data_IF_477932211754
#
_entry.id   IF_477932211754
#
_cell.length_a   1.000
_cell.length_b   1.000
_cell.length_c   1.000
_cell.angle_alpha   90.00
_cell.angle_beta   90.00
_cell.angle_gamma   90.00
#
_symmetry.space_group_name_H-M   'P 1'
#
loop_
_entity.id
_entity.type
_entity.pdbx_description
1 polymer ?
#
# COMPACT_ATOMS: atom_id res chain seq x y z
N UNK A 1 28.72 -23.18 -1.44
CA UNK A 1 27.41 -22.59 -1.44
C UNK A 1 26.58 -24.37 -0.99
N UNK A 2 25.95 -24.78 -0.34
CA UNK A 2 25.20 -25.72 0.22
C UNK A 2 23.86 -25.92 -0.61
N UNK A 3 23.32 -27.18 -0.53
CA UNK A 3 22.37 -27.43 -0.98
C UNK A 3 20.86 -26.74 -0.10
N UNK A 4 21.50 -26.68 1.62
CA UNK A 4 20.58 -25.68 2.12
C UNK A 4 20.37 -24.90 2.08
N UNK A 5 21.44 -23.86 1.44
CA UNK A 5 21.62 -22.25 1.38
C UNK A 5 20.57 -22.16 0.42
N UNK A 6 21.08 -23.06 -1.14
CA UNK A 6 19.79 -23.09 -2.29
C UNK A 6 18.66 -23.01 -2.10
N UNK A 7 18.54 -23.95 -1.16
CA UNK A 7 16.76 -24.71 -0.78
C UNK A 7 16.09 -22.88 0.41
N UNK A 8 16.94 -22.82 1.01
CA UNK A 8 16.88 -21.34 1.69
C UNK A 8 16.56 -20.40 0.72
N UNK A 9 17.50 -20.19 0.11
CA UNK A 9 17.18 -18.75 -1.10
C UNK A 9 16.43 -18.89 -1.54
N UNK A 10 16.05 -20.05 -2.30
CA UNK A 10 15.02 -20.09 -2.96
C UNK A 10 13.48 -19.67 -2.50
N UNK A 11 13.58 -20.60 -1.51
CA UNK A 11 12.07 -20.41 -0.88
C UNK A 11 12.06 -18.83 -0.37
N UNK A 12 12.97 -17.92 0.25
CA UNK A 12 12.80 -17.01 0.05
C UNK A 12 12.33 -15.65 -0.78
N UNK A 13 12.82 -16.28 -2.11
CA UNK A 13 12.13 -15.89 -3.88
C UNK A 13 10.47 -15.93 -4.05
N UNK A 14 10.62 -17.34 -3.93
CA UNK A 14 9.18 -17.81 -3.42
C UNK A 14 8.23 -17.16 -2.51
N UNK A 15 8.48 -17.46 -1.88
CA UNK A 15 7.61 -16.10 -0.97
C UNK A 15 7.56 -14.33 -0.80
N UNK A 16 8.82 -13.91 -1.77
CA UNK A 16 8.33 -12.84 -2.39
C UNK A 16 7.80 -12.66 -3.24
N UNK A 17 7.71 -13.50 -4.19
CA UNK A 17 6.78 -13.93 -5.23
C UNK A 17 5.31 -13.79 -5.17
N UNK A 18 5.32 -14.65 -3.91
CA UNK A 18 3.72 -14.96 -3.52
C UNK A 18 3.31 -14.35 -2.61
N UNK A 19 3.77 -13.04 -2.01
CA UNK A 19 3.61 -12.12 -1.81
C UNK A 19 3.17 -10.76 -2.86
N UNK A 20 3.98 -10.80 -3.40
CA UNK A 20 4.04 -10.07 -5.06
C UNK A 20 2.18 -10.35 -5.75
N UNK A 21 1.91 -11.13 -5.89
CA UNK A 21 0.71 -12.19 -6.23
C UNK A 21 -0.58 -11.68 -5.07
N UNK A 22 -0.43 -11.82 -3.63
CA UNK A 22 -1.08 -11.96 -3.07
C UNK A 22 -2.00 -10.27 -3.06
N UNK A 23 -1.05 -9.50 -3.53
CA UNK A 23 -1.31 -7.91 -2.85
C UNK A 23 -1.80 -7.69 -5.05
N UNK A 24 -1.38 -7.59 -5.81
CA UNK A 24 -1.59 -8.11 -7.17
C UNK A 24 -3.73 -8.43 -7.42
N UNK A 25 -3.55 -9.74 -6.70
CA UNK A 25 -4.76 -10.27 -6.53
C UNK A 25 -5.87 -9.47 -5.52
N UNK A 26 -5.82 -9.19 -4.41
CA UNK A 26 -6.14 -8.11 -3.51
C UNK A 26 -6.81 -6.60 -4.50
N UNK A 27 -5.75 -5.95 -4.90
CA UNK A 27 -6.07 -4.96 -5.29
C UNK A 27 -6.77 -4.70 -6.84
N UNK A 28 -7.06 -5.97 -7.25
CA UNK A 28 -7.65 -5.99 -8.48
C UNK A 28 -8.88 -6.39 -8.05
N UNK A 29 -9.32 -7.27 -7.28
CA UNK A 29 -10.69 -7.89 -6.71
C UNK A 29 -11.16 -6.69 -5.57
N UNK A 30 -10.12 -5.82 -5.00
CA UNK A 30 -11.28 -4.15 -5.08
C UNK A 30 -10.86 -4.17 -6.59
N UNK A 31 -11.19 -2.45 -6.61
CA UNK A 31 -11.25 -2.33 -8.21
C UNK A 31 -12.16 -2.94 -8.99
N UNK A 32 -12.41 -3.92 -8.78
CA UNK A 32 -13.84 -4.59 -9.22
C UNK A 32 -14.87 -5.28 -8.81
N UNK A 33 -14.40 -4.89 -7.07
CA UNK A 33 -15.58 -4.60 -6.30
C UNK A 33 -15.57 -6.42 -5.82
N UNK A 34 -14.95 -7.46 -6.31
CA UNK A 34 -14.93 -9.01 -5.52
C UNK A 34 -14.72 -8.68 -4.25
N UNK A 35 -15.96 -8.19 -3.62
CA UNK A 35 -15.23 -8.47 -1.59
C UNK A 35 -14.67 -9.50 -1.03
N UNK A 36 -15.73 -10.52 -1.40
CA UNK A 36 -14.67 -11.95 -1.15
C UNK A 36 -13.56 -12.15 -1.33
N UNK A 37 -13.13 -11.79 -2.76
CA UNK A 37 -11.82 -12.58 -2.97
C UNK A 37 -10.70 -11.46 -2.56
N UNK A 38 -11.08 -10.21 -2.26
CA UNK A 38 -10.29 -9.24 -1.65
C UNK A 38 -10.42 -9.53 -0.21
N UNK A 39 -11.25 -9.69 0.49
CA UNK A 39 -11.25 -9.90 2.05
C UNK A 39 -10.88 -11.36 2.14
N UNK A 40 -10.64 -12.30 1.68
CA UNK A 40 -9.85 -13.71 1.64
C UNK A 40 -8.16 -13.16 1.41
N UNK A 41 -7.90 -12.08 1.25
CA UNK A 41 -6.73 -11.72 1.33
C UNK A 41 -5.70 -11.41 2.85
N UNK A 42 -6.75 -10.95 3.83
CA UNK A 42 -6.39 -10.84 4.90
C UNK A 42 -6.67 -11.60 6.26
N UNK A 43 -5.91 -11.33 7.18
CA UNK A 43 -6.20 -12.50 8.36
C UNK A 43 -7.61 -12.24 9.21
N UNK A 44 -7.78 -13.23 9.86
CA UNK A 44 -8.87 -12.68 10.71
C UNK A 44 -8.73 -11.77 11.83
N UNK A 45 -7.92 -11.20 12.08
CA UNK A 45 -7.15 -10.60 13.11
C UNK A 45 -6.47 -9.17 12.83
N UNK A 46 -6.89 -9.20 11.41
CA UNK A 46 -6.16 -8.13 10.74
C UNK A 46 -6.60 -6.50 10.83
N UNK A 47 -5.38 -5.55 11.07
CA UNK A 47 -5.47 -4.04 10.92
C UNK A 47 -5.33 -3.42 9.75
N UNK A 48 -6.06 -2.43 9.71
CA UNK A 48 -6.29 -1.17 8.50
C UNK A 48 -6.35 0.12 9.21
N UNK A 49 -4.87 0.35 9.02
CA UNK A 49 -4.74 1.84 9.48
C UNK A 49 -4.76 2.87 8.38
N UNK A 50 -5.78 3.60 8.42
CA UNK A 50 -5.86 4.66 6.89
C UNK A 50 -6.33 5.88 7.80
N UNK A 51 -5.43 7.08 7.45
CA UNK A 51 -5.49 8.19 8.71
C UNK A 51 -6.82 9.14 8.51
N UNK A 52 -7.76 8.82 8.05
CA UNK A 52 -9.24 9.10 8.33
C UNK A 52 -10.25 8.70 8.56
N UNK A 53 -9.69 7.44 8.75
CA UNK A 53 -10.70 6.72 9.57
C UNK A 53 -10.28 6.22 10.79
N UNK A 54 -8.80 6.21 10.91
CA UNK A 54 -8.22 5.61 12.20
C UNK A 54 -8.02 4.07 12.24
N UNK A 55 -7.23 3.54 12.89
CA UNK A 55 -7.16 1.76 13.14
C UNK A 55 -8.62 1.15 12.81
N UNK A 56 -9.11 0.46 11.98
CA UNK A 56 -10.10 -0.42 12.07
C UNK A 56 -9.57 -2.04 12.28
N UNK A 57 -9.87 -2.85 12.91
CA UNK A 57 -9.49 -4.26 13.61
C UNK A 57 -10.75 -5.41 13.27
N UNK A 58 -10.09 -6.37 12.27
CA UNK A 58 -10.48 -7.39 12.10
C UNK A 58 -10.93 -7.54 10.46
N UNK A 59 -10.75 -8.60 9.83
CA UNK A 59 -11.24 -8.64 8.53
C UNK A 59 -12.61 -8.01 7.77
N UNK A 60 -13.42 -8.83 9.10
CA UNK A 60 -15.02 -8.11 8.57
C UNK A 60 -15.16 -6.66 8.70
N UNK A 61 -14.74 -6.27 9.59
CA UNK A 61 -14.98 -4.90 9.67
C UNK A 61 -13.76 -3.95 8.56
N UNK A 62 -12.85 -4.49 8.36
CA UNK A 62 -12.52 -4.05 7.49
C UNK A 62 -12.96 -3.82 6.33
N UNK A 63 -13.52 -5.14 5.64
CA UNK A 63 -14.65 -5.21 4.26
C UNK A 63 -15.87 -4.13 4.24
N UNK A 64 -16.51 -3.85 5.79
CA UNK A 64 -17.31 -3.67 5.85
C UNK A 64 -17.08 -2.20 5.28
N UNK A 65 -16.17 -1.64 6.06
CA UNK A 65 -15.44 -0.09 5.98
C UNK A 65 -15.31 -0.08 4.79
N UNK A 66 -14.08 -0.29 4.00
CA UNK A 66 -13.58 -0.06 2.51
C UNK A 66 -14.67 -0.41 1.32
N UNK A 67 -15.75 -1.74 1.89
CA UNK A 67 -16.90 -1.42 1.09
C UNK A 67 -17.79 -0.01 0.90
N UNK A 68 -18.03 0.65 1.52
CA UNK A 68 -19.08 1.87 2.08
C UNK A 68 -17.84 3.06 1.69
N UNK A 69 -16.71 2.62 1.31
CA UNK A 69 -16.14 4.55 1.30
C UNK A 69 -15.58 4.13 -0.24
N UNK A 70 -15.73 3.03 -1.01
CA UNK A 70 -15.75 2.45 -2.01
C UNK A 70 -17.40 2.87 -3.06
N UNK A 71 -18.09 2.03 -2.35
CA UNK A 71 -19.44 1.85 -2.55
C UNK A 71 -19.68 3.37 -4.20
N UNK A 72 -19.52 4.59 -3.73
CA UNK A 72 -19.76 5.50 -4.77
C UNK A 72 -18.93 5.64 -6.00
N UNK A 73 -17.79 4.77 -6.05
CA UNK A 73 -16.48 5.13 -7.29
C UNK A 73 -17.48 3.80 -8.58
N UNK A 74 -17.56 4.38 -9.44
CA UNK A 74 -18.30 3.54 -10.70
C UNK A 74 -17.14 2.41 -11.16
N UNK A 75 -15.86 2.89 -11.40
CA UNK A 75 -14.62 2.43 -11.81
C UNK A 75 -13.46 2.94 -10.73
N UNK A 76 -12.38 2.23 -10.46
CA UNK A 76 -11.77 2.89 -9.39
C UNK A 76 -10.36 1.39 -9.82
N UNK A 77 -9.08 2.01 -9.37
CA UNK A 77 -7.92 1.51 -10.40
C UNK A 77 -6.89 1.78 -8.91
N UNK A 78 -6.61 0.78 -8.25
CA UNK A 78 -5.10 0.90 -7.57
C UNK A 78 -3.90 0.55 -8.18
N UNK A 79 -3.18 1.93 -8.39
CA UNK A 79 -1.82 0.97 -8.54
C UNK A 79 -0.54 0.73 -8.05
N UNK A 80 0.11 0.09 -7.38
CA UNK A 80 1.30 -0.34 -6.05
C UNK A 80 2.55 -0.10 -7.06
N UNK A 81 3.11 0.91 -6.57
CA UNK A 81 4.29 1.27 -7.25
C UNK A 81 5.72 0.72 -6.49
N UNK A 82 6.31 1.09 -6.32
CA UNK A 82 7.86 0.34 -6.12
C UNK A 82 7.75 -0.29 -5.00
N UNK A 83 6.89 -1.44 -5.03
CA UNK A 83 6.55 -2.67 -4.06
C UNK A 83 8.07 -3.11 -3.49
N UNK A 84 8.38 -3.10 -2.43
CA UNK A 84 9.92 -3.78 -1.75
C UNK A 84 8.71 -4.60 -0.67
N UNK A 85 9.32 -5.53 -0.35
CA UNK A 85 9.13 -6.85 0.31
C UNK A 85 10.40 -7.76 1.08
N UNK A 86 10.12 -7.61 2.59
CA UNK A 86 11.23 -8.68 3.48
C UNK A 86 10.47 -9.80 4.09
N UNK A 87 11.44 -10.93 3.46
CA UNK A 87 11.02 -11.93 4.08
C UNK A 87 11.27 -12.26 5.69
N UNK A 88 10.60 -12.11 6.49
CA UNK A 88 11.51 -12.82 7.84
C UNK A 88 10.86 -14.15 8.78
N UNK A 89 11.37 -14.82 9.09
CA UNK A 89 10.98 -15.97 9.93
C UNK A 89 12.30 -16.99 9.88
N UNK A 90 11.38 -18.13 11.03
CA UNK A 90 12.80 -19.14 10.96
C UNK A 90 13.44 -19.92 9.70
N UNK A 91 14.21 -19.86 9.43
CA UNK A 91 14.63 -20.57 7.57
C UNK A 91 15.60 -19.51 7.67
N UNK A 92 16.06 -17.96 7.81
CA UNK A 92 17.34 -17.20 7.55
C UNK A 92 18.61 -17.25 8.27
N UNK A 93 18.93 -18.20 8.94
CA UNK A 93 19.88 -18.39 9.56
C UNK A 93 20.58 -19.69 9.36
N UNK A 94 22.14 -19.95 9.14
CA UNK A 94 22.25 -21.39 9.04
C UNK A 94 23.13 -22.02 10.52
N UNK A 95 21.83 -22.85 10.63
CA UNK A 95 21.69 -24.35 11.33
C UNK A 95 21.47 -23.68 12.86
N UNK A 96 20.32 -24.37 13.46
CA UNK A 96 19.95 -24.83 14.67
C UNK A 96 18.48 -24.67 14.37
N UNK A 97 18.12 -25.92 14.98
CA UNK A 97 16.73 -25.48 15.88
C UNK A 97 15.56 -26.04 14.62
N UNK A 98 15.43 -27.58 15.96
CA UNK A 98 13.99 -28.26 15.78
C UNK A 98 12.81 -27.82 16.07
N UNK A 99 12.93 -25.89 15.50
CA UNK A 99 12.06 -24.83 16.40
C UNK A 99 10.33 -25.68 15.38
N UNK A 100 9.23 -26.17 16.16
CA UNK A 100 8.09 -25.88 15.74
C UNK A 100 7.29 -24.33 15.94
N UNK A 101 8.63 -23.48 15.41
CA UNK A 101 8.03 -22.29 15.68
C UNK A 101 7.29 -21.39 14.28
N UNK A 102 5.92 -21.15 14.44
CA UNK A 102 5.24 -20.68 14.26
C UNK A 102 5.64 -19.38 13.23
N UNK A 103 4.98 -20.03 11.99
CA UNK A 103 4.77 -18.86 10.52
C UNK A 103 5.61 -18.23 10.08
N UNK A 104 6.33 -18.18 9.01
CA UNK A 104 7.12 -17.22 8.31
C UNK A 104 5.74 -15.63 8.41
N UNK A 105 6.51 -14.61 8.61
CA UNK A 105 6.68 -13.09 8.42
C UNK A 105 7.21 -12.23 7.13
N UNK A 106 6.19 -11.40 7.20
CA UNK A 106 7.41 -10.31 5.89
C UNK A 106 6.62 -8.40 6.54
N UNK A 107 7.34 -8.04 5.96
CA UNK A 107 7.14 -6.61 6.03
C UNK A 107 7.11 -6.17 4.37
N UNK A 108 6.49 -5.04 4.16
CA UNK A 108 6.48 -4.28 2.71
C UNK A 108 6.05 -3.17 2.73
N UNK A 109 6.35 -2.51 1.75
CA UNK A 109 6.20 -0.90 1.64
C UNK A 109 5.97 -0.77 0.18
N UNK A 110 5.45 0.03 -0.41
CA UNK A 110 5.36 0.62 -1.72
C UNK A 110 4.26 2.43 -1.57
N UNK A 111 4.09 2.51 -2.53
CA UNK A 111 3.22 3.51 -2.84
C UNK A 111 1.96 3.45 -3.67
N UNK A 112 0.81 3.80 -2.99
CA UNK A 112 -0.59 3.94 -3.83
C UNK A 112 -0.76 5.09 -4.93
N UNK A 113 -0.94 5.07 -5.92
CA UNK A 113 -1.97 5.96 -6.74
C UNK A 113 -3.04 5.55 -7.12
N UNK A 114 -4.32 5.90 -5.85
CA UNK A 114 -5.81 5.21 -6.49
C UNK A 114 -6.06 6.43 -7.04
N UNK A 115 -6.50 5.95 -8.58
CA UNK A 115 -7.79 7.19 -9.62
C UNK A 115 -9.07 6.30 -9.30
N UNK A 116 -10.50 6.87 -9.19
CA UNK A 116 -11.59 6.39 -9.50
C UNK A 116 -12.32 8.01 -10.02
N UNK A 117 -13.50 6.99 -11.04
CA UNK A 117 -15.01 7.88 -11.48
C UNK A 117 -16.10 7.41 -10.74
N UNK A 118 -16.61 8.89 -10.29
CA UNK A 118 -18.33 8.55 -9.86
C UNK A 118 -19.49 8.15 -10.88
N UNK A 119 -18.98 9.41 -12.27
CA UNK A 119 -19.68 9.15 -13.36
C UNK A 119 -18.94 8.98 -14.73
N UNK A 120 -18.79 8.28 -15.45
CA UNK A 120 -18.21 7.48 -16.72
C UNK A 120 -18.72 8.84 -17.62
N UNK A 121 -19.87 9.20 -17.58
CA UNK A 121 -20.47 10.49 -18.75
C UNK A 121 -19.47 11.77 -18.13
N UNK A 122 -18.89 11.91 -16.96
CA UNK A 122 -18.90 13.21 -16.58
C UNK A 122 -17.72 13.89 -16.98
N UNK A 123 -17.53 15.01 -17.60
CA UNK A 123 -16.37 16.00 -18.59
C UNK A 123 -15.58 16.28 -16.93
N UNK A 124 -15.91 16.31 -15.60
CA UNK A 124 -15.22 16.12 -14.51
C UNK A 124 -13.93 15.06 -14.43
N UNK A 125 -12.85 15.82 -14.63
CA UNK A 125 -11.57 14.65 -14.36
C UNK A 125 -11.58 13.34 -13.21
N UNK A 126 -11.10 12.39 -12.30
CA UNK A 126 -11.38 11.53 -12.00
C UNK A 126 -11.07 12.35 -10.73
N UNK A 127 -11.06 11.32 -9.25
CA UNK A 127 -10.67 11.48 -7.99
C UNK A 127 -9.88 10.91 -7.84
N UNK A 128 -8.52 10.89 -7.84
CA UNK A 128 -6.87 10.39 -7.15
C UNK A 128 -6.96 10.87 -5.67
N UNK A 129 -5.56 10.09 -5.14
CA UNK A 129 -5.36 10.05 -4.38
C UNK A 129 -3.73 9.40 -4.10
N UNK A 130 -2.43 9.69 -3.30
CA UNK A 130 -1.37 9.01 -3.39
C UNK A 130 -0.65 9.06 -1.92
N UNK A 131 -0.09 7.88 -2.18
CA UNK A 131 0.66 8.12 -0.48
C UNK A 131 1.37 6.68 0.01
N UNK A 132 1.85 6.66 1.07
CA UNK A 132 2.81 5.37 1.34
C UNK A 132 1.93 4.36 1.89
N UNK A 133 2.14 2.93 1.44
CA UNK A 133 1.91 1.73 2.01
C UNK A 133 2.77 1.09 2.89
N UNK A 134 2.46 0.82 4.06
CA UNK A 134 3.21 -0.24 4.66
C UNK A 134 2.27 -1.69 5.16
N UNK A 135 2.90 -2.76 4.76
CA UNK A 135 2.17 -3.87 4.89
C UNK A 135 3.14 -4.62 5.99
N UNK A 136 2.39 -5.51 7.23
CA UNK A 136 2.86 -6.46 7.76
C UNK A 136 2.15 -7.79 7.03
N UNK A 137 2.78 -9.01 7.34
CA UNK A 137 2.52 -10.58 6.60
C UNK A 137 2.69 -11.55 7.50
N UNK A 138 1.20 -12.22 7.61
CA UNK A 138 1.58 -14.09 7.98
C UNK A 138 1.30 -15.21 6.96
N UNK A 139 2.45 -16.25 7.07
CA UNK A 139 2.21 -16.90 6.30
C UNK A 139 1.23 -18.09 7.29
N UNK A 140 -0.79 -18.69 6.67
CA UNK A 140 -0.84 -19.31 7.24
C UNK A 140 -0.71 -20.60 6.59
N UNK A 141 -0.51 -21.67 7.34
CA UNK A 141 -0.15 -23.15 7.09
C UNK A 141 -1.02 -23.66 5.50
N UNK A 142 -2.48 -23.24 5.73
CA UNK A 142 -3.61 -23.57 4.90
C UNK A 142 -3.86 -22.68 3.40
N UNK A 143 -3.88 -21.36 3.93
CA UNK A 143 -4.19 -20.25 2.98
C UNK A 143 -2.86 -19.92 1.94
N UNK A 144 -1.39 -20.02 2.63
CA UNK A 144 -1.05 -19.03 2.09
C UNK A 144 -0.51 -18.07 2.60
N UNK A 145 0.51 -17.33 2.75
CA UNK A 145 0.80 -15.17 2.64
C UNK A 145 -0.60 -14.51 2.90
N UNK A 146 -1.35 -14.11 4.16
CA UNK A 146 -2.05 -12.78 4.37
C UNK A 146 -2.00 -11.63 5.10
N UNK A 147 -2.28 -10.73 4.52
CA UNK A 147 -2.37 -9.35 5.15
C UNK A 147 -2.48 -9.54 6.38
N UNK A 148 -1.73 -9.12 7.49
CA UNK A 148 -1.93 -9.06 9.06
C UNK A 148 -2.29 -7.19 8.85
N UNK A 149 -1.54 -6.51 8.68
CA UNK A 149 -1.39 -4.73 9.04
C UNK A 149 -1.08 -3.97 7.67
N UNK A 150 -2.15 -3.30 7.56
CA UNK A 150 -1.61 -2.14 6.17
C UNK A 150 -1.48 -0.89 7.00
N UNK A 151 -0.90 -0.12 6.97
CA UNK A 151 -0.89 1.39 6.87
C UNK A 151 -0.91 2.02 5.57
N UNK A 152 -1.64 2.67 5.77
CA UNK A 152 -1.91 3.64 4.31
C UNK A 152 -1.92 5.40 4.54
N UNK A 153 -0.99 6.21 4.67
CA UNK A 153 -0.36 7.22 4.73
C UNK A 153 -1.14 8.23 3.48
N UNK A 154 -1.53 9.26 3.44
CA UNK A 154 -2.20 10.11 2.35
C UNK A 154 -0.96 11.37 2.40
N UNK A 155 -0.85 11.66 1.53
CA UNK A 155 0.24 12.85 0.97
C UNK A 155 -0.17 13.78 0.38
N UNK A 156 -1.19 13.27 -0.61
CA UNK A 156 -1.57 14.48 -1.66
C UNK A 156 -3.57 13.98 -2.12
N UNK A 157 -4.23 14.48 -2.30
CA UNK A 157 -5.63 14.27 -3.08
C UNK A 157 -5.78 15.20 -4.27
N UNK A 158 -6.34 14.57 -5.05
CA UNK A 158 -7.21 15.71 -5.99
C UNK A 158 -8.46 14.94 -6.65
N UNK A 159 -9.89 16.20 -6.34
CA UNK A 159 -10.78 15.82 -6.77
C UNK A 159 -10.85 16.69 -8.24
N UNK A 160 -11.81 16.79 -9.03
CA UNK A 160 -11.66 17.32 -10.53
C UNK A 160 -13.34 18.11 -10.26
N UNK A 161 -13.26 19.85 -9.86
CA UNK A 161 -14.01 20.46 -9.86
C UNK A 161 -14.47 21.45 -8.91
N UNK A 162 -13.12 21.02 -7.78
CA UNK A 162 -13.46 21.75 -6.27
C UNK A 162 -14.16 20.96 -5.97
N UNK A 163 -15.48 19.88 -6.21
CA UNK A 163 -15.65 18.76 -4.94
C UNK A 163 -14.70 18.17 -4.11
N UNK A 164 -14.93 18.16 -2.74
CA UNK A 164 -14.34 17.67 -1.91
C UNK A 164 -13.79 16.30 -2.30
N UNK A 165 -12.89 15.73 -1.30
CA UNK A 165 -13.52 14.14 -1.45
C UNK A 165 -14.52 13.46 -1.16
N UNK A 166 -14.88 12.49 -1.73
CA UNK A 166 -16.10 11.81 -0.69
C UNK A 166 -15.88 12.10 0.42
N UNK A 167 -16.65 11.95 1.52
CA UNK A 167 -16.91 12.22 2.89
C UNK A 167 -16.56 11.03 3.30
N UNK A 168 -16.51 9.89 2.74
CA UNK A 168 -15.85 8.59 3.62
C UNK A 168 -14.25 9.12 3.05
N UNK A 169 -13.73 9.88 2.51
CA UNK A 169 -12.06 9.62 2.75
C UNK A 169 -11.83 11.31 3.53
N UNK A 170 -13.04 11.77 3.68
CA UNK A 170 -12.37 13.10 4.92
C UNK A 170 -12.21 12.42 6.21
N UNK A 171 -11.21 13.28 7.08
CA UNK A 171 -10.90 12.83 8.55
C UNK A 171 -12.25 13.05 9.36
N UNK A 172 -12.61 12.35 10.35
CA UNK A 172 -13.61 12.08 11.25
C UNK A 172 -13.58 13.71 12.03
N UNK A 173 -14.66 14.60 11.90
CA UNK A 173 -15.13 15.20 12.12
C UNK A 173 -14.56 16.05 13.43
N UNK A 174 -13.77 16.58 13.61
CA UNK A 174 -12.97 17.40 14.58
C UNK A 174 -13.79 18.86 15.38
N UNK A 175 -15.05 18.95 15.02
CA UNK A 175 -15.65 20.13 15.00
C UNK A 175 -17.10 19.49 15.94
N UNK A 176 -16.72 19.01 17.48
CA UNK A 176 -18.02 19.16 18.23
C UNK A 176 -16.66 19.12 19.84
N UNK A 177 -17.05 20.59 20.18
CA UNK A 177 -16.61 21.36 21.03
C UNK A 177 -16.23 22.75 20.59
N UNK A 178 -17.08 24.11 20.69
CA UNK A 178 -16.95 25.29 20.81
C UNK A 178 -18.17 25.67 22.12
N UNK A 179 -17.57 26.33 23.08
CA UNK A 179 -18.33 26.33 24.41
C UNK A 179 -17.56 25.53 25.49
N UNK A 180 -16.77 26.03 26.73
CA UNK A 180 -16.92 27.62 27.45
C UNK A 180 -15.71 27.80 28.04
N UNK A 181 -14.85 28.90 27.86
CA UNK A 181 -13.62 29.47 28.83
C UNK A 181 -13.98 29.04 30.38
N UNK A 182 -12.99 28.11 30.04
CA UNK A 182 -12.68 27.60 31.98
C UNK A 182 -11.38 27.96 32.26
N UNK A 183 -10.52 28.87 32.82
CA UNK A 183 -8.61 28.88 32.52
C UNK A 183 -8.09 28.48 34.14
N UNK A 184 -7.77 26.76 33.96
CA UNK A 184 -7.31 26.35 34.74
C UNK A 184 -6.14 25.29 33.94
N UNK A 185 -4.76 25.57 34.60
CA UNK A 185 -3.38 25.62 34.25
C UNK A 185 -3.15 23.85 34.24
N UNK A 186 -3.41 23.24 33.31
CA UNK A 186 -2.79 21.44 33.21
C UNK A 186 -1.32 21.60 32.72
N UNK A 187 -0.20 20.93 33.16
CA UNK A 187 1.04 20.80 32.75
C UNK A 187 1.17 19.78 31.86
N UNK A 188 2.21 20.95 30.67
CA UNK A 188 2.14 19.89 29.04
C UNK A 188 2.66 18.30 29.06
N UNK A 189 1.79 17.74 28.54
CA UNK A 189 2.15 16.47 28.13
C UNK A 189 3.35 16.97 27.33
N UNK A 190 4.38 16.11 27.04
CA UNK A 190 5.65 16.16 25.92
C UNK A 190 4.94 16.36 24.18
N UNK A 191 5.17 17.20 23.69
CA UNK A 191 5.03 16.94 22.28
C UNK A 191 5.66 15.94 21.86
N UNK A 192 4.93 14.97 20.57
CA UNK A 192 6.09 14.37 19.47
C UNK A 192 6.93 15.18 18.95
N UNK A 193 7.75 14.46 19.07
CA UNK A 193 9.05 15.05 17.97
C UNK A 193 8.84 14.96 16.42
N UNK A 194 9.30 16.39 16.07
CA UNK A 194 9.22 16.08 14.70
C UNK A 194 9.85 15.09 13.50
N UNK A 195 9.35 14.53 12.94
CA UNK A 195 10.29 13.46 12.08
C UNK A 195 10.94 14.47 11.19
N UNK A 196 12.22 14.29 11.55
CA UNK A 196 13.52 15.05 11.01
C UNK A 196 13.54 14.47 9.17
N UNK A 197 13.43 15.49 8.57
CA UNK A 197 13.81 14.65 7.20
C UNK A 197 15.29 14.85 7.66
N UNK A 198 16.16 13.45 7.21
CA UNK A 198 17.43 13.34 7.52
C UNK A 198 17.71 13.99 5.79
N UNK A 199 18.41 14.64 5.40
CA UNK A 199 18.57 15.35 4.14
C UNK A 199 19.53 14.05 3.35
N UNK A 200 18.79 13.29 2.12
CA UNK A 200 19.83 12.23 1.41
C UNK A 200 21.31 13.10 1.25
N UNK A 201 22.34 12.01 1.55
CA UNK A 201 23.56 13.23 1.73
C UNK A 201 24.41 12.48 0.31
N UNK A 202 24.20 13.38 -0.59
CA UNK A 202 24.50 13.50 -2.05
C UNK A 202 26.00 12.96 -2.31
N UNK A 203 26.45 11.79 -1.77
CA UNK A 203 27.70 10.97 -1.46
C UNK A 203 27.50 9.91 -2.06
N UNK A 204 27.02 9.71 -3.49
CA UNK A 204 27.24 8.96 -4.87
C UNK A 204 27.03 9.18 -6.13
N UNK A 205 27.50 10.65 -6.46
CA UNK A 205 27.43 11.14 -7.69
C UNK A 205 28.75 10.77 -8.40
N UNK A 206 28.94 9.38 -8.60
CA UNK A 206 30.01 9.13 -9.41
C UNK A 206 29.95 8.07 -10.67
N UNK A 207 29.95 9.30 -11.58
CA UNK A 207 30.25 8.88 -12.93
C UNK A 207 28.94 7.90 -13.71
N UNK A 208 28.16 8.97 -14.30
CA UNK A 208 27.55 8.43 -15.70
C UNK A 208 27.39 9.40 -16.49
N UNK A 209 28.78 9.14 -17.04
CA UNK A 209 29.09 9.64 -18.84
C UNK A 209 28.07 9.55 -19.75
N UNK A 210 27.46 10.54 -19.89
CA UNK A 210 26.53 10.36 -21.10
C UNK A 210 27.47 10.14 -22.48
N UNK A 211 26.85 8.74 -23.41
CA UNK A 211 27.00 8.74 -24.56
C UNK A 211 26.20 9.39 -25.49
N UNK A 212 27.08 10.34 -26.66
CA UNK A 212 26.22 11.07 -27.40
C UNK A 212 25.37 9.78 -28.51
N UNK A 213 23.76 10.53 -28.74
CA UNK A 213 23.29 9.29 -29.52
C UNK A 213 23.57 9.51 -30.65
N UNK A 214 22.91 8.23 -31.16
CA UNK A 214 23.11 8.17 -33.29
C UNK A 214 21.80 8.50 -33.18
N UNK A 215 22.08 9.09 -34.76
CA UNK A 215 21.77 10.10 -35.20
C UNK A 215 20.20 9.37 -35.70
N UNK A 216 18.79 10.18 -35.97
CA UNK A 216 17.72 9.74 -36.11
C UNK A 216 17.34 9.59 -37.62
N UNK A 217 17.31 8.14 -38.04
CA UNK A 217 17.02 7.52 -39.19
C UNK A 217 15.54 7.34 -39.15
N UNK A 218 15.13 7.56 -40.31
CA UNK A 218 13.32 7.57 -40.33
C UNK A 218 13.13 6.06 -41.02
N UNK A 219 12.55 5.72 -40.23
CA UNK A 219 12.24 4.34 -40.31
C UNK A 219 10.77 4.53 -41.20
N UNK A 220 10.67 4.35 -42.37
CA UNK A 220 9.26 3.95 -43.04
C UNK A 220 8.36 2.68 -42.82
N UNK A 221 7.94 2.98 -43.00
CA UNK A 221 6.69 1.48 -42.57
C UNK A 221 5.87 1.17 -44.05
N UNK A 222 5.82 0.49 -44.29
CA UNK A 222 5.50 -0.13 -45.68
C UNK A 222 3.67 -1.01 -45.15
N UNK A 223 3.05 -0.47 -45.83
CA UNK A 223 1.58 -1.08 -46.10
C UNK A 223 0.22 -0.34 -45.54
N UNK A 224 0.10 0.76 -46.03
CA UNK A 224 -1.27 1.15 -45.76
C UNK A 224 -2.28 1.39 -47.24
N UNK A 225 -3.03 0.78 -47.89
CA UNK A 225 -3.77 0.29 -49.03
C UNK A 225 -4.35 1.82 -49.00
N UNK A 226 -4.65 2.39 -50.99
CA UNK A 226 -5.10 3.48 -51.58
C UNK A 226 -6.19 3.86 -50.90
#
# INVERSE_FOLDING_TARGET
MTYEDLSRRLRVLEDEAALRGLLLRGWRALDRKDWATWAACWAEDAELDFGPWGPIRGKEAIRVRVEEAEASFVRMQHHILNLHVEVTGPGTGPGTGTGTGTGSRAVGSGYMWFVAVTDPGSAAGPYSMGGPYDWEFRRDPRRGWLVVRQRLGVWWTTAAGGNAAPEAFAPADSTRGRGTTDTRTRPASPRPLPFEQQPWSSSNAGACRESPAPGAGRATWPGSPE
#
